data_IF_806261445489
#
_entry.id   IF_806261445489
#
_cell.length_a   1.000
_cell.length_b   1.000
_cell.length_c   1.000
_cell.angle_alpha   90.00
_cell.angle_beta   90.00
_cell.angle_gamma   90.00
#
_symmetry.space_group_name_H-M   'P 1'
#
loop_
_entity.id
_entity.type
_entity.pdbx_description
1 polymer ?
#
# COMPACT_ATOMS: atom_id res chain seq x y z
N UNK A 1 -25.10 -0.20 -4.67
CA UNK A 1 -24.20 0.19 -3.52
C UNK A 1 -22.87 0.19 -4.19
N UNK A 2 -21.95 1.26 -4.19
CA UNK A 2 -20.39 1.57 -4.63
C UNK A 2 -20.14 -0.10 -3.42
N UNK A 3 -19.41 -1.05 -4.27
CA UNK A 3 -18.63 -1.98 -3.36
C UNK A 3 -17.79 -1.96 -2.06
N UNK A 4 -17.06 -0.38 -2.14
CA UNK A 4 -16.24 0.19 -1.06
C UNK A 4 -17.60 0.50 0.52
N UNK A 5 -18.94 0.52 0.24
CA UNK A 5 -19.67 0.90 1.09
C UNK A 5 -20.21 -0.75 1.74
N UNK A 6 -20.35 -1.50 0.64
CA UNK A 6 -20.43 -3.17 1.24
C UNK A 6 -19.44 -3.95 1.87
N UNK A 7 -18.23 -3.37 1.78
CA UNK A 7 -17.02 -3.74 2.46
C UNK A 7 -17.28 -3.36 3.69
N UNK A 8 -17.62 -1.81 4.32
CA UNK A 8 -17.92 -1.11 5.17
C UNK A 8 -18.94 -1.47 5.94
N UNK A 9 -19.94 -1.61 5.24
CA UNK A 9 -21.20 -2.49 6.14
C UNK A 9 -20.76 -2.89 7.59
N UNK A 10 -20.43 -4.14 7.64
CA UNK A 10 -20.10 -4.44 9.10
C UNK A 10 -19.13 -4.26 10.22
N UNK A 11 -19.06 -3.41 9.90
CA UNK A 11 -17.83 -2.30 10.31
C UNK A 11 -18.46 -0.68 10.25
N UNK A 12 -19.37 -0.32 10.01
CA UNK A 12 -19.74 1.02 9.82
C UNK A 12 -19.87 1.73 11.28
N UNK A 13 -20.12 1.46 12.14
CA UNK A 13 -20.52 2.08 13.32
C UNK A 13 -18.76 2.58 14.22
N UNK A 14 -18.12 0.96 14.15
CA UNK A 14 -16.23 1.33 14.00
C UNK A 14 -15.74 2.25 13.26
N UNK A 15 -15.83 2.33 11.93
CA UNK A 15 -15.37 3.35 11.07
C UNK A 15 -15.79 4.78 11.83
N UNK A 16 -16.93 5.24 11.85
CA UNK A 16 -17.49 6.31 12.94
C UNK A 16 -16.89 6.42 14.12
N UNK A 17 -16.96 5.73 14.94
CA UNK A 17 -15.86 5.90 15.60
C UNK A 17 -14.55 6.14 15.61
N UNK A 18 -14.14 5.14 15.00
CA UNK A 18 -12.55 5.29 14.83
C UNK A 18 -12.29 6.48 14.36
N UNK A 19 -13.12 7.53 13.07
CA UNK A 19 -12.58 8.73 12.71
C UNK A 19 -12.87 9.86 13.70
N UNK A 20 -13.77 9.93 14.85
CA UNK A 20 -13.55 10.50 15.90
C UNK A 20 -12.75 10.43 17.11
N UNK A 21 -12.39 9.19 17.13
CA UNK A 21 -10.86 8.99 17.43
C UNK A 21 -9.40 9.56 17.37
N UNK A 22 -9.53 9.48 15.98
CA UNK A 22 -8.49 9.50 15.10
C UNK A 22 -8.06 10.99 14.89
N UNK A 23 -9.04 11.67 14.91
CA UNK A 23 -9.12 13.20 14.76
C UNK A 23 -8.64 13.96 16.32
N UNK A 24 -9.27 13.31 17.22
CA UNK A 24 -8.81 13.48 18.66
C UNK A 24 -7.15 13.06 18.63
N UNK A 25 -6.76 12.20 18.06
CA UNK A 25 -5.06 11.82 18.08
C UNK A 25 -4.48 12.72 17.61
N UNK A 26 -4.61 13.71 16.49
CA UNK A 26 -4.13 14.67 15.78
C UNK A 26 -4.25 15.80 16.03
N UNK A 27 -4.86 16.10 17.37
CA UNK A 27 -4.78 16.96 17.80
C UNK A 27 -3.44 17.98 18.54
N UNK A 28 -3.35 18.82 18.45
CA UNK A 28 -2.14 19.81 19.20
C UNK A 28 -2.51 21.32 19.54
N UNK A 29 -1.53 21.63 20.74
CA UNK A 29 -1.39 22.73 21.31
C UNK A 29 -1.12 23.89 19.82
N UNK A 30 -0.12 23.73 18.92
CA UNK A 30 0.77 24.67 18.23
C UNK A 30 -0.24 24.91 16.89
N UNK A 31 -1.19 25.97 17.01
CA UNK A 31 -2.19 26.59 16.09
C UNK A 31 -1.98 26.10 14.33
N UNK A 32 -0.45 26.41 13.86
CA UNK A 32 -0.15 25.51 12.22
C UNK A 32 0.03 24.62 12.78
N UNK A 33 0.03 23.60 13.57
CA UNK A 33 0.44 22.10 12.98
C UNK A 33 -1.36 21.84 13.55
N UNK A 34 -1.67 22.18 14.15
CA UNK A 34 -4.08 21.75 14.00
C UNK A 34 -4.49 22.48 12.49
N UNK A 35 -3.95 23.40 12.02
CA UNK A 35 -4.42 23.71 10.59
C UNK A 35 -4.01 22.59 9.49
N UNK A 36 -3.03 21.99 10.30
CA UNK A 36 -1.86 21.19 8.74
C UNK A 36 -2.81 19.69 9.06
N UNK A 37 -2.91 19.19 10.36
CA UNK A 37 -3.60 18.02 10.85
C UNK A 37 -5.02 18.11 9.95
N UNK A 38 -5.92 19.12 10.31
CA UNK A 38 -6.90 19.54 9.78
C UNK A 38 -6.97 19.45 8.12
N UNK A 39 -6.14 19.92 7.37
CA UNK A 39 -5.99 19.59 6.27
C UNK A 39 -6.04 18.31 5.67
N UNK A 40 -5.06 17.62 6.14
CA UNK A 40 -5.07 15.82 6.35
C UNK A 40 -5.86 14.91 6.14
N UNK A 41 -6.76 15.46 7.92
CA UNK A 41 -7.60 14.52 8.17
C UNK A 41 -8.85 15.13 6.80
N UNK A 42 -8.90 16.19 6.39
CA UNK A 42 -10.29 16.69 5.43
C UNK A 42 -10.46 15.91 4.40
N UNK A 43 -8.78 15.30 3.82
CA UNK A 43 -8.08 14.78 2.46
C UNK A 43 -8.09 13.06 2.07
N UNK A 44 -8.23 12.71 3.30
CA UNK A 44 -8.47 11.39 3.63
C UNK A 44 -9.02 10.85 2.74
N UNK A 45 -8.30 9.73 2.10
CA UNK A 45 -8.83 8.50 0.98
C UNK A 45 -9.92 7.90 1.00
N UNK A 46 -9.66 6.53 1.00
CA UNK A 46 -10.99 5.01 1.63
C UNK A 46 -10.87 4.79 2.31
N UNK A 47 -9.74 4.91 3.48
CA UNK A 47 -9.48 4.04 4.81
C UNK A 47 -9.54 3.17 4.75
N UNK A 48 -8.98 2.36 3.80
CA UNK A 48 -8.91 1.30 3.07
C UNK A 48 -7.78 0.19 4.58
N UNK A 49 -6.96 0.47 5.33
CA UNK A 49 -5.93 0.18 6.13
C UNK A 49 -7.11 0.03 7.52
N UNK A 50 -7.15 0.95 8.02
CA UNK A 50 -8.62 1.21 9.48
C UNK A 50 -9.65 0.03 8.88
N UNK A 51 -9.60 0.12 7.97
CA UNK A 51 -11.44 -1.73 7.21
C UNK A 51 -10.10 -3.07 7.86
N UNK A 52 -9.00 -3.32 7.26
CA UNK A 52 -8.56 -4.17 7.08
C UNK A 52 -8.23 -4.61 8.66
N UNK A 53 -7.95 -3.88 9.69
CA UNK A 53 -7.79 -3.97 11.05
C UNK A 53 -8.59 -4.36 11.66
N UNK A 54 -9.99 -3.92 11.62
CA UNK A 54 -11.25 -3.81 12.07
C UNK A 54 -11.80 -5.19 11.34
N UNK A 55 -12.15 -5.57 10.41
CA UNK A 55 -12.63 -6.67 9.79
C UNK A 55 -11.87 -7.94 10.07
N UNK A 56 -10.33 -7.81 10.46
CA UNK A 56 -9.52 -9.12 10.56
C UNK A 56 -9.74 -8.80 12.23
N UNK A 57 -9.48 -8.03 12.97
CA UNK A 57 -10.20 -8.29 14.53
C UNK A 57 -11.29 -8.93 14.41
N UNK A 58 -12.66 -8.35 13.85
CA UNK A 58 -13.98 -8.98 13.82
C UNK A 58 -13.98 -10.56 13.35
N UNK A 59 -13.21 -11.07 12.21
CA UNK A 59 -13.35 -12.65 11.95
C UNK A 59 -12.65 -13.25 12.70
N UNK A 60 -11.36 -12.64 13.19
CA UNK A 60 -11.05 -14.03 14.64
C UNK A 60 -11.61 -14.29 15.64
N UNK A 61 -12.01 -12.78 15.98
CA UNK A 61 -12.67 -12.80 17.32
C UNK A 61 -14.12 -13.33 17.70
N UNK A 62 -15.05 -13.56 16.56
CA UNK A 62 -16.47 -13.80 16.07
C UNK A 62 -17.34 -12.59 16.76
N UNK A 63 -16.35 -11.17 16.04
CA UNK A 63 -17.53 -10.05 16.08
C UNK A 63 -16.64 -9.09 17.43
N UNK A 64 -16.14 -9.33 18.14
CA UNK A 64 -15.63 -8.91 19.41
C UNK A 64 -14.36 -7.62 19.29
N UNK A 65 -14.74 -7.04 19.90
CA UNK A 65 -13.47 -5.48 19.31
C UNK A 65 -12.64 -4.71 20.87
N UNK A 66 -11.90 -3.76 21.03
CA UNK A 66 -11.84 -3.36 21.93
C UNK A 66 -11.02 -1.78 21.40
N UNK A 67 -10.99 -0.89 22.78
CA UNK A 67 -10.21 0.12 22.26
C UNK A 67 -8.37 -0.15 22.09
N UNK A 68 -7.72 -1.08 21.93
CA UNK A 68 -6.50 -1.53 21.52
C UNK A 68 -6.93 -1.41 20.22
N UNK A 69 -8.26 -2.06 19.70
CA UNK A 69 -8.22 -2.22 18.28
C UNK A 69 -8.38 -0.68 17.49
N UNK A 70 -9.01 -0.14 17.91
CA UNK A 70 -9.36 1.59 17.76
C UNK A 70 -7.48 2.12 17.50
N UNK A 71 -6.73 1.80 18.53
CA UNK A 71 -5.60 2.48 18.83
C UNK A 71 -4.65 1.88 17.87
N UNK A 72 -4.98 0.40 17.51
CA UNK A 72 -3.90 -0.18 16.48
C UNK A 72 -4.01 0.58 14.67
N UNK A 73 -5.74 0.54 14.59
CA UNK A 73 -6.04 1.15 13.55
C UNK A 73 -5.20 2.83 13.32
N UNK A 74 -5.42 4.06 14.53
CA UNK A 74 -4.85 4.74 14.26
C UNK A 74 -3.92 5.12 14.71
N UNK A 75 -2.90 4.24 15.28
CA UNK A 75 -1.10 4.05 14.77
C UNK A 75 -1.03 3.79 13.14
N UNK A 76 -1.49 2.95 12.49
CA UNK A 76 -1.60 2.29 11.21
C UNK A 76 -1.55 3.75 10.48
N UNK A 77 -2.48 4.71 10.89
CA UNK A 77 -3.04 5.33 9.87
C UNK A 77 -2.27 6.70 10.04
N UNK A 78 -1.69 6.88 11.48
CA UNK A 78 -0.57 7.95 11.89
C UNK A 78 0.51 7.83 11.59
N UNK A 79 1.23 6.65 11.25
CA UNK A 79 2.60 6.53 10.50
C UNK A 79 2.03 6.57 9.17
N UNK A 80 0.92 5.64 8.63
CA UNK A 80 1.04 5.71 7.24
C UNK A 80 0.86 7.37 6.61
N UNK A 81 0.23 7.91 6.85
CA UNK A 81 0.21 9.49 6.94
C UNK A 81 1.55 9.76 7.25
N UNK A 82 2.39 10.09 8.08
CA UNK A 82 3.62 10.42 8.02
C UNK A 82 4.38 10.03 6.91
N UNK A 83 4.69 8.82 6.90
CA UNK A 83 5.07 8.24 5.61
C UNK A 83 4.93 8.77 3.73
N UNK A 84 3.34 9.21 3.63
CA UNK A 84 2.83 9.76 2.55
C UNK A 84 3.53 11.37 2.93
N UNK A 85 3.24 12.23 3.99
CA UNK A 85 4.14 13.50 3.57
C UNK A 85 5.52 13.48 3.71
N UNK A 86 6.56 12.70 4.03
CA UNK A 86 7.84 12.50 3.88
C UNK A 86 7.92 12.16 2.56
N UNK A 87 7.27 10.57 1.59
CA UNK A 87 7.31 10.63 0.23
C UNK A 87 6.92 12.02 -0.41
N UNK A 88 6.14 12.75 -0.23
CA UNK A 88 6.09 13.83 -1.00
C UNK A 88 7.38 14.63 -1.58
N UNK A 89 8.01 14.72 -0.02
CA UNK A 89 9.01 15.85 -0.34
C UNK A 89 10.29 14.93 -1.00
N UNK A 90 10.66 13.94 -0.58
CA UNK A 90 11.48 12.80 -1.14
C UNK A 90 11.26 12.70 -2.89
N UNK A 91 9.94 12.64 -3.05
CA UNK A 91 10.00 12.43 -4.56
C UNK A 91 9.31 13.83 -5.47
N UNK A 92 9.43 14.99 -5.01
CA UNK A 92 9.24 16.39 -4.65
C UNK A 92 7.89 16.85 -5.96
N UNK A 93 6.93 15.69 -4.82
CA UNK A 93 5.29 15.79 -5.43
C UNK A 93 4.86 16.53 -5.24
N UNK A 94 4.08 17.51 -5.96
CA UNK A 94 3.39 19.26 -5.70
C UNK A 94 1.92 18.63 -5.45
N UNK A 95 1.56 17.55 -5.72
CA UNK A 95 0.19 17.40 -5.35
C UNK A 95 -0.23 15.75 -5.62
N UNK A 96 -1.29 15.51 -4.34
CA UNK A 96 -1.55 14.25 -3.95
C UNK A 96 -3.09 13.97 -3.52
N UNK A 97 -3.63 12.86 -4.69
CA UNK A 97 -5.05 13.00 -4.79
C UNK A 97 -5.90 13.74 -5.23
N UNK A 98 -5.21 14.47 -6.02
CA UNK A 98 -5.88 16.18 -6.79
C UNK A 98 -5.39 16.88 -6.06
N UNK A 99 -5.47 17.10 -4.89
CA UNK A 99 -4.86 18.30 -3.60
C UNK A 99 -3.58 18.45 -3.89
N UNK A 100 -3.38 19.64 -3.38
CA UNK A 100 -1.92 20.04 -3.41
C UNK A 100 -1.26 19.32 -1.85
N UNK A 101 0.39 18.85 -2.10
CA UNK A 101 0.64 18.22 -1.04
C UNK A 101 1.33 19.51 -0.06
N UNK A 102 1.16 18.73 1.32
CA UNK A 102 1.67 19.38 2.00
C UNK A 102 3.27 20.66 1.97
N UNK A 103 4.06 19.81 1.65
CA UNK A 103 5.31 20.03 0.93
C UNK A 103 5.23 21.59 0.16
N UNK A 104 4.62 21.08 -1.06
CA UNK A 104 3.57 22.26 -2.26
C UNK A 104 3.12 23.71 -1.17
N UNK A 105 2.37 23.61 0.26
CA UNK A 105 1.76 24.47 0.32
C UNK A 105 2.42 24.94 1.62
N UNK A 106 3.25 25.05 2.26
CA UNK A 106 4.26 24.55 3.81
C UNK A 106 5.50 24.52 3.47
N UNK A 107 5.97 24.55 2.35
CA UNK A 107 7.29 23.90 2.14
C UNK A 107 8.06 22.92 2.99
N UNK A 108 9.07 22.46 2.36
CA UNK A 108 9.70 20.58 2.65
C UNK A 108 9.86 20.87 4.23
N UNK A 109 10.32 21.84 4.69
CA UNK A 109 11.04 22.20 6.04
C UNK A 109 9.64 21.49 7.04
N UNK A 110 8.30 22.35 6.62
CA UNK A 110 7.32 21.94 7.58
C UNK A 110 6.87 20.77 7.10
N UNK A 111 6.64 20.24 6.30
CA UNK A 111 6.34 18.91 5.80
C UNK A 111 7.08 17.82 6.63
N UNK A 112 8.55 17.80 6.37
CA UNK A 112 8.99 17.00 7.63
C UNK A 112 8.75 16.70 9.13
N UNK A 113 8.66 18.40 9.64
CA UNK A 113 8.28 17.85 10.94
C UNK A 113 7.07 17.87 11.07
N UNK A 114 6.11 17.91 10.22
CA UNK A 114 4.42 17.25 10.50
C UNK A 114 4.63 15.91 10.30
N UNK A 115 5.96 15.38 9.60
CA UNK A 115 5.86 13.74 9.49
C UNK A 115 6.57 13.38 10.50
N UNK A 116 7.26 13.91 11.43
CA UNK A 116 7.69 13.72 12.36
C UNK A 116 7.02 13.70 13.62
N UNK A 117 6.23 14.89 13.46
CA UNK A 117 5.34 14.80 14.58
C UNK A 117 4.10 13.11 14.68
N UNK A 118 3.52 13.32 13.43
CA UNK A 118 2.63 11.99 13.47
C UNK A 118 3.01 11.12 13.82
N UNK A 119 4.48 10.42 13.52
CA UNK A 119 4.95 9.53 13.92
C UNK A 119 5.55 9.39 15.28
N UNK A 120 5.46 10.41 15.83
CA UNK A 120 5.81 10.71 16.95
C UNK A 120 4.53 10.80 18.18
N UNK A 121 3.36 10.46 17.36
CA UNK A 121 2.26 10.55 18.32
C UNK A 121 1.71 9.13 17.78
N UNK A 122 2.26 8.23 16.65
CA UNK A 122 1.48 7.03 16.79
C UNK A 122 2.56 6.18 17.36
N UNK A 123 3.82 6.57 17.66
CA UNK A 123 4.55 5.69 18.89
C UNK A 123 3.45 6.04 20.25
N UNK A 124 3.55 7.14 20.67
CA UNK A 124 3.09 7.36 22.22
C UNK A 124 1.87 6.77 22.09
N UNK A 125 1.14 6.89 20.74
CA UNK A 125 -0.15 6.58 21.40
C UNK A 125 -0.16 4.75 21.99
N UNK A 126 0.61 3.83 21.10
CA UNK A 126 1.35 2.32 21.63
C UNK A 126 2.00 2.69 22.88
N UNK A 127 2.98 3.76 23.38
CA UNK A 127 3.48 3.29 24.82
C UNK A 127 2.89 3.75 25.50
N UNK A 128 2.16 4.91 25.40
CA UNK A 128 1.13 5.36 27.09
C UNK A 128 0.01 4.01 27.39
N UNK A 129 -0.23 3.54 26.22
CA UNK A 129 -1.22 2.38 26.56
C UNK A 129 -0.74 1.00 26.66
N UNK A 130 0.75 0.76 26.80
CA UNK A 130 1.42 -0.84 27.29
C UNK A 130 1.10 -1.25 26.00
N UNK A 131 1.02 -0.95 24.59
CA UNK A 131 0.81 -2.00 23.36
C UNK A 131 2.13 -1.94 22.72
N UNK A 132 3.08 -2.81 23.12
CA UNK A 132 3.92 -3.24 22.76
C UNK A 132 4.21 -4.12 21.68
N UNK A 133 3.46 -4.90 21.42
CA UNK A 133 3.24 -5.86 20.41
C UNK A 133 2.56 -5.19 19.61
N UNK A 134 2.23 -4.44 19.29
CA UNK A 134 1.30 -3.84 18.20
C UNK A 134 2.31 -2.46 17.67
N UNK A 135 3.03 -1.98 18.76
CA UNK A 135 4.36 -1.17 18.10
C UNK A 135 5.32 -2.08 17.79
N UNK A 136 5.72 -2.95 17.93
CA UNK A 136 6.76 -4.14 17.05
C UNK A 136 6.10 -4.17 15.72
N UNK A 137 4.71 -4.41 15.56
CA UNK A 137 4.37 -4.66 14.41
C UNK A 137 4.58 -3.59 13.58
N UNK A 138 4.03 -2.58 13.70
CA UNK A 138 3.87 -1.14 12.43
C UNK A 138 5.76 -0.86 12.16
N UNK A 139 6.40 -0.91 13.79
CA UNK A 139 7.49 -0.46 13.47
C UNK A 139 8.32 -1.57 12.52
N UNK A 140 8.28 -2.75 12.42
CA UNK A 140 8.71 -4.09 11.41
C UNK A 140 8.41 -3.24 9.87
N UNK A 141 7.28 -2.90 9.74
CA UNK A 141 6.76 -3.18 8.66
C UNK A 141 7.37 -1.46 7.89
N UNK A 142 7.73 -0.22 8.95
CA UNK A 142 7.96 0.76 8.38
C UNK A 142 9.80 0.77 8.10
N UNK A 143 10.48 0.01 9.17
CA UNK A 143 11.64 -0.22 8.38
C UNK A 143 11.44 -0.94 6.97
N UNK A 144 11.05 -2.43 7.25
CA UNK A 144 11.08 -2.40 5.93
C UNK A 144 10.40 -1.96 4.49
N UNK A 145 9.53 -0.56 4.55
CA UNK A 145 9.23 0.08 3.72
C UNK A 145 10.43 0.66 3.31
N UNK A 146 10.94 1.20 4.38
CA UNK A 146 12.33 2.18 4.19
C UNK A 146 13.53 1.04 3.10
N UNK A 147 13.55 -0.01 3.57
CA UNK A 147 14.39 -0.49 3.29
C UNK A 147 14.10 -1.11 1.81
N UNK A 148 12.75 -1.07 1.74
CA UNK A 148 12.37 -1.46 0.17
C UNK A 148 12.42 -0.33 -0.74
N UNK A 149 12.29 1.17 -0.37
CA UNK A 149 12.70 2.07 -1.43
C UNK A 149 13.62 2.04 -1.62
N UNK A 150 14.75 2.04 -0.54
CA UNK A 150 16.53 2.23 -0.99
C UNK A 150 16.72 0.88 -1.97
N UNK A 151 16.52 0.02 -1.36
CA UNK A 151 16.75 -1.18 -2.59
C UNK A 151 16.05 -1.08 -3.93
N UNK A 152 15.11 -0.46 -4.27
CA UNK A 152 14.35 -0.04 -5.04
C UNK A 152 15.52 1.31 -6.42
N UNK A 153 15.77 1.80 -5.55
CA UNK A 153 16.57 3.35 -6.50
C UNK A 153 18.25 2.45 -6.58
N UNK A 154 18.48 1.62 -5.37
CA UNK A 154 19.90 0.69 -5.76
C UNK A 154 19.78 0.31 -7.20
N UNK A 155 18.62 -0.63 -7.51
CA UNK A 155 18.54 -1.66 -8.54
C UNK A 155 18.17 -0.82 -9.75
N UNK A 156 17.05 0.58 -9.73
CA UNK A 156 16.80 0.93 -10.76
C UNK A 156 18.01 2.08 -11.70
N UNK A 157 19.49 2.10 -10.77
CA UNK A 157 20.06 2.63 -11.66
C UNK A 157 20.99 1.40 -12.58
N UNK A 158 20.72 0.30 -11.87
CA UNK A 158 21.81 -1.29 -12.66
C UNK A 158 20.97 -1.53 -13.80
N UNK A 159 19.50 -1.50 -13.71
CA UNK A 159 18.56 -2.17 -14.53
C UNK A 159 18.94 -3.49 -14.49
N UNK A 160 19.16 -4.58 -13.74
CA UNK A 160 19.48 -5.64 -13.18
C UNK A 160 19.07 -6.70 -12.45
N UNK A 161 17.18 -5.57 -12.54
CA UNK A 161 16.38 -6.71 -11.37
C UNK A 161 16.01 -8.26 -12.04
N UNK A 162 16.12 -8.92 -11.44
CA UNK A 162 15.37 -10.21 -11.35
C UNK A 162 14.14 -10.28 -10.70
N UNK A 163 13.55 -11.48 -11.31
CA UNK A 163 11.94 -11.27 -10.88
C UNK A 163 11.76 -11.44 -9.26
N UNK A 164 13.01 -12.06 -8.45
CA UNK A 164 12.72 -12.52 -7.21
C UNK A 164 12.97 -11.16 -6.25
N UNK A 165 13.80 -10.31 -7.00
CA UNK A 165 14.30 -8.61 -6.49
C UNK A 165 13.19 -8.12 -6.59
N UNK A 166 12.63 -8.08 -7.87
CA UNK A 166 11.18 -7.23 -8.04
C UNK A 166 9.67 -7.65 -7.10
N UNK A 167 10.03 -8.82 -6.20
CA UNK A 167 9.06 -9.74 -5.81
C UNK A 167 9.22 -9.04 -3.84
N UNK A 168 10.65 -9.01 -3.89
CA UNK A 168 11.21 -8.42 -2.66
C UNK A 168 10.69 -6.84 -2.62
N UNK A 169 11.06 -6.25 -3.19
CA UNK A 169 11.15 -4.59 -3.39
C UNK A 169 9.16 -4.14 -3.17
N UNK A 170 8.24 -5.36 -4.10
CA UNK A 170 7.36 -4.72 -3.41
C UNK A 170 6.90 -5.65 -2.30
N UNK A 171 7.02 -6.34 -2.06
CA UNK A 171 7.08 -7.09 -0.64
C UNK A 171 7.06 -5.78 0.42
N UNK A 172 8.20 -5.36 0.59
CA UNK A 172 8.62 -4.56 1.35
C UNK A 172 8.08 -3.05 1.13
N UNK A 173 8.40 -2.63 0.02
CA UNK A 173 7.76 -1.19 0.00
C UNK A 173 5.84 -1.14 0.14
N UNK A 174 5.03 -1.61 -0.53
CA UNK A 174 3.79 -1.77 -0.47
C UNK A 174 3.31 -2.49 0.25
N UNK A 175 3.60 -4.07 -0.19
CA UNK A 175 2.87 -5.42 0.99
C UNK A 175 2.76 -5.57 2.56
N UNK A 176 3.77 -4.84 3.12
CA UNK A 176 4.52 -5.35 4.35
C UNK A 176 2.93 -4.25 5.42
N UNK A 177 2.62 -2.86 4.78
CA UNK A 177 2.22 -1.68 5.55
C UNK A 177 0.50 -2.77 5.78
N UNK A 178 0.06 -3.50 4.60
CA UNK A 178 -1.21 -4.14 4.59
C UNK A 178 -1.02 -5.33 5.15
N UNK A 179 -0.01 -6.19 5.33
CA UNK A 179 0.31 -7.49 6.19
C UNK A 179 0.57 -6.48 7.22
N UNK A 180 0.82 -5.38 7.87
CA UNK A 180 1.09 -5.32 9.16
C UNK A 180 -0.87 -4.91 9.49
N UNK A 181 -1.19 -3.97 8.74
CA UNK A 181 -3.20 -3.86 9.66
C UNK A 181 -3.73 -5.29 9.63
N UNK A 182 -3.34 -6.52 8.60
CA UNK A 182 -3.87 -7.47 9.26
C UNK A 182 -3.27 -8.67 10.64
N UNK A 183 -2.00 -8.27 10.54
CA UNK A 183 -1.58 -8.87 11.87
C UNK A 183 -1.93 -7.70 13.17
N UNK A 184 -1.95 -6.51 12.97
CA UNK A 184 -2.48 -5.73 13.98
C UNK A 184 -3.73 -5.92 14.76
N UNK A 185 -5.00 -6.14 13.79
CA UNK A 185 -6.26 -6.25 13.67
C UNK A 185 -6.56 -7.93 14.66
N UNK A 186 -5.87 -8.98 13.87
CA UNK A 186 -5.79 -10.25 14.68
C UNK A 186 -4.72 -10.13 16.61
N UNK A 187 -3.95 -9.19 16.43
CA UNK A 187 -2.77 -9.31 17.73
C UNK A 187 -3.73 -7.82 18.61
N UNK A 188 -4.85 -7.13 18.30
CA UNK A 188 -5.42 -6.21 18.86
C UNK A 188 -6.35 -7.25 20.24
N UNK A 189 -6.90 -8.15 18.90
CA UNK A 189 -8.16 -8.78 19.98
C UNK A 189 -7.62 -10.44 20.43
N UNK A 190 -6.64 -10.99 20.24
CA UNK A 190 -5.69 -12.41 20.02
C UNK A 190 -4.51 -12.40 20.26
N UNK A 191 -3.75 -11.43 21.27
CA UNK A 191 -2.49 -11.34 21.45
C UNK A 191 -1.44 -12.90 21.85
N UNK A 192 -2.29 -13.05 22.02
CA UNK A 192 -1.45 -15.32 22.45
C UNK A 192 -1.74 -16.08 21.26
N UNK A 193 -2.38 -15.52 20.08
CA UNK A 193 -3.06 -16.29 19.08
C UNK A 193 -1.60 -16.08 17.92
N UNK A 194 -0.50 -16.16 18.40
CA UNK A 194 0.82 -16.09 17.56
C UNK A 194 0.48 -16.48 15.76
N UNK A 195 0.48 -17.63 15.71
CA UNK A 195 -0.10 -18.43 14.52
C UNK A 195 -1.43 -17.64 13.35
N UNK A 196 -1.92 -17.29 14.41
CA UNK A 196 -3.44 -16.58 13.61
C UNK A 196 -2.98 -15.49 13.38
N UNK A 197 -1.76 -14.40 13.95
CA UNK A 197 -1.47 -13.58 13.87
C UNK A 197 -0.97 -13.19 12.45
N UNK A 198 0.24 -14.83 12.67
CA UNK A 198 1.07 -14.92 11.13
C UNK A 198 0.51 -15.06 9.84
N UNK A 199 -0.80 -16.16 10.02
CA UNK A 199 -1.73 -15.86 8.89
C UNK A 199 -2.13 -15.20 8.59
N UNK A 200 -3.00 -13.87 9.38
CA UNK A 200 -3.28 -12.89 8.85
C UNK A 200 -2.14 -11.81 7.99
N UNK A 201 -0.75 -12.00 8.94
CA UNK A 201 -0.22 -11.12 8.47
C UNK A 201 -0.01 -11.14 6.97
N UNK A 202 0.48 -12.55 6.31
CA UNK A 202 0.48 -13.50 5.18
C UNK A 202 -0.79 -13.04 4.43
N UNK A 203 -1.65 -13.36 4.85
CA UNK A 203 -3.40 -13.22 3.51
C UNK A 203 -2.94 -11.42 3.65
N UNK A 204 -2.41 -10.53 4.38
CA UNK A 204 -2.22 -9.23 4.27
C UNK A 204 -1.20 -8.86 2.79
N UNK A 205 -0.20 -9.31 3.18
CA UNK A 205 0.99 -9.49 2.50
C UNK A 205 0.83 -10.01 0.73
N UNK A 206 0.13 -11.25 0.71
CA UNK A 206 -0.36 -11.74 -0.31
C UNK A 206 -1.81 -10.86 -1.39
N UNK A 207 -2.50 -9.62 -0.32
CA UNK A 207 -3.52 -8.63 -1.05
C UNK A 207 -2.44 -7.50 -1.25
N UNK A 208 -1.78 -7.29 -0.46
CA UNK A 208 -0.51 -6.12 -1.12
C UNK A 208 0.45 -6.56 -1.98
N UNK A 209 1.04 -8.00 -2.55
CA UNK A 209 1.71 -8.43 -3.89
C UNK A 209 0.53 -7.81 -4.65
N UNK A 210 -0.31 -9.15 -4.67
CA UNK A 210 -1.19 -8.86 -5.64
C UNK A 210 -1.89 -7.27 -6.35
N UNK A 211 -2.01 -6.44 -5.16
CA UNK A 211 -2.36 -5.20 -5.53
C UNK A 211 -1.37 -4.46 -6.07
N UNK A 212 0.24 -4.78 -5.72
CA UNK A 212 1.26 -4.18 -6.35
C UNK A 212 1.86 -4.25 -7.98
N UNK A 213 1.45 -5.13 -8.54
CA UNK A 213 1.38 -5.76 -9.48
C UNK A 213 0.61 -5.76 -10.22
N UNK A 214 -0.83 -5.37 -10.31
CA UNK A 214 -1.74 -4.53 -10.31
C UNK A 214 -1.54 -2.72 -10.88
N UNK A 215 -0.86 -2.30 -10.11
CA UNK A 215 -0.97 -0.64 -10.19
C UNK A 215 0.40 -0.82 -11.09
N UNK A 216 1.33 -1.69 -11.21
CA UNK A 216 2.35 -1.83 -12.38
C UNK A 216 1.53 -2.20 -13.75
N UNK A 217 0.20 -2.94 -13.61
CA UNK A 217 -0.23 -3.37 -14.85
C UNK A 217 -0.84 -2.03 -15.49
N UNK A 218 -1.62 -1.11 -14.58
CA UNK A 218 -2.25 0.58 -14.70
C UNK A 218 -1.22 0.76 -16.07
N UNK A 219 0.01 1.04 -16.09
CA UNK A 219 1.23 1.84 -16.28
C UNK A 219 0.91 1.85 -17.95
N UNK A 220 1.03 0.21 -18.62
CA UNK A 220 1.02 -0.52 -19.42
C UNK A 220 -0.62 -0.15 -20.43
N UNK A 221 -1.78 0.44 -19.44
CA UNK A 221 -2.91 0.23 -20.32
C UNK A 221 -3.67 1.72 -20.41
N UNK A 222 -3.80 1.89 -21.76
CA UNK A 222 -4.76 2.97 -21.82
C UNK A 222 -5.58 3.24 -21.74
N UNK A 223 -6.00 4.02 -20.69
CA UNK A 223 -7.57 4.00 -19.73
C UNK A 223 -8.32 5.22 -20.34
N UNK A 224 -9.56 4.96 -20.46
CA UNK A 224 -10.39 6.06 -20.91
C UNK A 224 -10.27 7.35 -20.12
N UNK A 225 -9.87 7.93 -18.60
CA UNK A 225 -9.80 8.60 -18.58
C UNK A 225 -8.16 9.76 -18.39
N UNK A 226 -7.69 9.01 -19.28
CA UNK A 226 -6.35 9.93 -20.03
C UNK A 226 -5.25 10.33 -19.28
N UNK A 227 -5.46 8.99 -17.88
CA UNK A 227 -3.87 9.12 -17.32
C UNK A 227 -2.42 9.06 -18.48
N UNK A 228 -1.93 9.52 -17.88
CA UNK A 228 -0.64 9.19 -18.91
C UNK A 228 0.40 8.22 -18.59
N UNK A 229 0.60 6.77 -19.77
CA UNK A 229 1.14 5.58 -19.50
C UNK A 229 2.62 5.99 -19.47
N UNK A 230 3.09 4.40 -19.11
CA UNK A 230 4.71 4.67 -19.49
C UNK A 230 5.91 5.32 -18.22
N UNK A 231 4.66 5.97 -17.25
CA UNK A 231 5.08 6.39 -16.25
C UNK A 231 6.78 6.02 -15.52
N UNK A 232 6.11 4.59 -15.15
CA UNK A 232 7.57 3.75 -14.26
C UNK A 232 8.68 3.33 -15.80
N UNK A 233 8.19 3.46 -17.07
CA UNK A 233 9.47 3.21 -17.90
C UNK A 233 10.20 4.34 -17.62
N UNK A 234 9.70 5.91 -17.80
CA UNK A 234 10.07 7.22 -17.74
C UNK A 234 10.52 7.23 -16.33
N UNK A 235 10.32 6.77 -15.49
CA UNK A 235 11.56 6.63 -14.24
C UNK A 235 12.28 5.07 -13.78
N UNK A 236 12.54 4.90 -14.78
CA UNK A 236 13.42 3.59 -15.10
C UNK A 236 12.88 2.47 -14.24
N UNK A 237 11.95 2.31 -13.70
CA UNK A 237 11.83 1.73 -12.88
C UNK A 237 10.99 -0.25 -13.54
N UNK A 238 11.83 -1.27 -13.00
CA UNK A 238 11.48 -2.55 -14.08
C UNK A 238 10.22 -3.18 -12.96
N UNK A 239 9.14 -2.87 -14.00
CA UNK A 239 7.97 -3.76 -13.33
C UNK A 239 7.65 -5.45 -13.99
N UNK A 240 7.08 -6.00 -13.78
CA UNK A 240 7.00 -7.35 -13.99
C UNK A 240 6.94 -7.86 -15.21
N UNK A 241 6.08 -6.85 -16.51
CA UNK A 241 5.47 -7.24 -17.79
C UNK A 241 6.85 -6.81 -18.06
N UNK A 242 7.66 -6.21 -17.55
CA UNK A 242 9.42 -5.95 -18.14
C UNK A 242 9.98 -6.87 -18.39
N UNK A 243 10.08 -7.03 -16.49
CA UNK A 243 11.57 -8.60 -16.11
C UNK A 243 11.06 -9.41 -17.22
N UNK A 244 9.87 -9.82 -16.93
CA UNK A 244 9.17 -10.89 -17.91
C UNK A 244 9.68 -11.09 -19.33
N UNK A 245 9.65 -10.40 -20.06
CA UNK A 245 9.96 -9.96 -21.89
C UNK A 245 11.51 -9.93 -21.48
N UNK A 246 11.99 -9.25 -20.54
CA UNK A 246 13.39 -9.06 -20.88
C UNK A 246 14.32 -10.41 -20.37
N UNK A 247 13.82 -11.13 -20.00
CA UNK A 247 14.25 -12.89 -19.33
C UNK A 247 13.58 -14.18 -20.94
N UNK A 248 12.78 -13.54 -21.56
CA UNK A 248 11.94 -14.56 -22.42
C UNK A 248 11.97 -14.10 -23.85
N UNK A 249 12.69 -12.75 -24.47
CA UNK A 249 13.07 -12.19 -25.54
C UNK A 249 14.55 -12.59 -26.19
N UNK A 250 14.99 -12.10 -27.28
CA UNK A 250 16.18 -12.83 -27.56
C UNK A 250 17.25 -11.97 -27.33
N UNK A 251 18.96 -11.57 -27.41
CA UNK A 251 19.50 -11.16 -27.13
C UNK A 251 19.28 -9.68 -27.37
N UNK A 252 19.33 -10.05 -28.73
CA UNK A 252 18.95 -8.15 -29.82
C UNK A 252 17.80 -7.89 -29.02
N UNK A 253 16.70 -8.17 -28.52
CA UNK A 253 15.48 -7.25 -28.48
C UNK A 253 16.02 -6.94 -26.97
N UNK A 254 16.53 -7.53 -26.04
CA UNK A 254 16.52 -7.47 -24.89
C UNK A 254 17.32 -6.14 -24.83
N UNK A 255 19.04 -6.21 -25.42
CA UNK A 255 19.81 -4.86 -25.52
C UNK A 255 19.25 -4.08 -26.37
N UNK A 256 18.01 -3.93 -27.30
CA UNK A 256 17.41 -2.73 -27.48
C UNK A 256 16.56 -2.15 -26.20
N UNK A 257 15.14 -3.08 -25.86
CA UNK A 257 14.57 -2.80 -24.32
C UNK A 257 15.74 -1.98 -23.32
N UNK A 258 16.77 -2.93 -22.86
CA UNK A 258 17.48 -1.93 -22.23
C UNK A 258 18.20 -0.49 -22.25
N UNK A 259 18.80 -0.70 -23.49
CA UNK A 259 18.82 0.65 -24.23
C UNK A 259 17.75 1.49 -24.33
N UNK A 260 16.39 1.40 -24.55
CA UNK A 260 15.14 1.91 -24.77
C UNK A 260 14.91 2.77 -23.24
N UNK A 261 14.80 1.81 -22.14
CA UNK A 261 14.51 2.08 -20.81
C UNK A 261 16.11 3.08 -20.44
N UNK A 262 16.62 2.72 -20.59
CA UNK A 262 18.37 3.61 -19.78
C UNK A 262 18.19 5.28 -20.61
N UNK A 263 18.21 5.51 -21.84
CA UNK A 263 18.86 6.24 -22.68
C UNK A 263 17.63 6.81 -23.64
N UNK A 264 16.62 6.78 -23.64
CA UNK A 264 15.39 7.08 -24.51
C UNK A 264 13.69 6.93 -23.62
N UNK A 265 14.17 6.67 -22.20
CA UNK A 265 13.23 6.44 -21.38
C UNK A 265 12.00 7.95 -21.76
N UNK A 266 12.18 9.17 -21.33
CA UNK A 266 11.71 10.53 -21.54
C UNK A 266 11.27 10.79 -23.16
N UNK A 267 11.58 9.55 -24.04
CA UNK A 267 10.69 10.19 -25.66
C UNK A 267 9.55 9.27 -25.91
N UNK A 268 8.72 10.21 -26.15
CA UNK A 268 7.14 9.96 -26.16
C UNK A 268 6.78 8.26 -26.99
N UNK A 269 7.49 8.43 -27.70
CA UNK A 269 7.41 7.61 -28.82
C UNK A 269 8.19 6.03 -28.58
N UNK A 270 9.19 5.98 -27.91
CA UNK A 270 9.89 4.64 -27.73
C UNK A 270 9.37 4.48 -26.88
N UNK A 271 8.73 5.43 -25.51
CA UNK A 271 8.02 4.60 -24.34
C UNK A 271 6.83 3.88 -25.00
N UNK A 272 6.32 4.31 -26.10
CA UNK A 272 5.27 3.60 -26.73
C UNK A 272 5.38 2.44 -27.20
N UNK A 273 6.47 2.16 -27.93
CA UNK A 273 7.37 1.11 -28.84
C UNK A 273 7.87 0.05 -27.93
N UNK A 274 7.90 0.58 -26.42
CA UNK A 274 8.30 -0.49 -25.42
C UNK A 274 7.18 -0.96 -24.80
N UNK A 275 6.09 -0.09 -24.55
CA UNK A 275 4.65 -0.76 -23.68
C UNK A 275 4.24 -1.81 -25.15
N UNK A 276 3.67 -1.56 -26.02
CA UNK A 276 3.40 -2.19 -27.22
C UNK A 276 4.56 -3.54 -27.36
N UNK A 277 5.77 -3.46 -27.45
CA UNK A 277 6.86 -4.72 -27.41
C UNK A 277 6.29 -5.63 -25.96
N UNK A 278 6.03 -5.30 -24.68
CA UNK A 278 6.07 -5.85 -23.69
C UNK A 278 4.60 -6.56 -23.42
N UNK A 279 3.55 -5.64 -24.46
CA UNK A 279 2.12 -6.49 -24.88
C UNK A 279 2.32 -7.52 -25.93
N UNK A 280 2.62 -7.77 -27.03
CA UNK A 280 2.91 -8.21 -27.93
C UNK A 280 3.89 -9.78 -27.81
N UNK A 281 4.81 -9.71 -26.37
CA UNK A 281 5.58 -10.77 -25.64
C UNK A 281 4.75 -10.91 -24.67
N UNK A 282 3.85 -11.28 -24.29
CA UNK A 282 2.67 -11.59 -23.09
C UNK A 282 3.12 -10.92 -21.93
N UNK A 283 3.88 -9.61 -21.58
CA UNK A 283 4.28 -9.55 -20.23
C UNK A 283 3.08 -9.10 -19.53
N UNK A 284 2.04 -8.86 -19.95
CA UNK A 284 0.75 -8.09 -18.99
C UNK A 284 0.13 -9.39 -19.00
N UNK A 285 -0.09 -10.64 -19.70
CA UNK A 285 -0.36 -11.72 -19.10
C UNK A 285 0.26 -12.40 -18.10
N UNK A 286 1.40 -12.97 -18.43
CA UNK A 286 2.40 -13.20 -17.25
C UNK A 286 2.30 -12.56 -15.92
N UNK A 287 1.57 -11.39 -15.72
CA UNK A 287 1.83 -10.56 -14.02
C UNK A 287 0.37 -10.72 -13.97
N UNK A 288 -0.43 -11.07 -14.78
CA UNK A 288 -2.12 -11.16 -14.47
C UNK A 288 -2.08 -12.24 -14.07
N UNK A 289 -1.46 -12.99 -14.60
CA UNK A 289 -1.40 -14.68 -14.02
C UNK A 289 -1.09 -14.45 -12.43
N UNK A 290 0.74 -13.86 -12.35
CA UNK A 290 1.15 -14.08 -11.00
C UNK A 290 0.34 -13.31 -10.06
N UNK A 291 -0.65 -11.88 -10.01
CA UNK A 291 -1.21 -11.12 -9.40
C UNK A 291 -2.43 -12.00 -9.17
N UNK A 292 -3.62 -13.10 -9.91
CA UNK A 292 -4.28 -14.02 -9.48
C UNK A 292 -3.86 -15.19 -8.67
N UNK A 293 -2.52 -15.32 -8.91
CA UNK A 293 -1.90 -16.26 -7.88
C UNK A 293 -1.88 -15.84 -6.09
N UNK A 294 -1.17 -14.64 -6.43
CA UNK A 294 -1.63 -14.08 -5.01
C UNK A 294 -3.11 -13.72 -4.69
N UNK A 295 -3.92 -13.37 -5.55
CA UNK A 295 -5.07 -13.22 -4.62
C UNK A 295 -5.60 -14.28 -4.37
N UNK A 296 -5.37 -15.91 -5.39
CA UNK A 296 -5.93 -17.57 -4.63
C UNK A 296 -5.14 -17.50 -3.70
N UNK A 297 -3.83 -17.27 -2.99
CA UNK A 297 -2.90 -17.43 -2.07
C UNK A 297 -3.86 -16.82 -0.90
N UNK A 298 -4.49 -15.39 -1.02
CA UNK A 298 -5.36 -14.88 -0.14
C UNK A 298 -6.87 -15.05 0.26
N UNK A 299 -7.03 -15.68 -0.87
CA UNK A 299 -8.97 -16.63 -0.91
C UNK A 299 -8.82 -17.83 0.28
N UNK A 300 -7.60 -18.71 0.10
CA UNK A 300 -7.15 -19.91 0.70
C UNK A 300 -7.11 -19.84 2.05
N UNK A 301 -5.95 -18.94 2.59
CA UNK A 301 -6.33 -18.22 4.02
C UNK A 301 -7.65 -18.15 4.33
N UNK A 302 -8.60 -17.08 3.45
CA UNK A 302 -9.62 -16.79 4.48
C UNK A 302 -10.64 -17.80 4.44
N UNK A 303 -10.45 -18.84 3.44
CA UNK A 303 -11.40 -20.34 3.84
C UNK A 303 -11.48 -21.09 4.84
N UNK A 304 -9.81 -20.98 5.19
CA UNK A 304 -9.70 -21.87 6.93
C UNK A 304 -10.79 -20.58 8.00
N UNK A 305 -11.23 -19.69 7.84
CA UNK A 305 -11.91 -19.31 8.59
C UNK A 305 -13.24 -19.28 8.10
N UNK A 306 -14.31 -19.34 9.43
CA UNK A 306 -16.40 -19.54 9.54
C UNK A 306 -16.61 -18.28 9.04
N UNK A 307 -17.51 -18.97 8.04
CA UNK A 307 -18.41 -18.17 7.81
C UNK A 307 -19.07 -16.72 8.47
N UNK A 308 -18.78 -15.32 7.73
CA UNK A 308 -19.04 -14.35 8.65
C UNK A 308 -19.20 -13.18 7.59
N UNK A 309 -19.95 -12.03 7.92
CA UNK A 309 -20.13 -10.85 7.60
C UNK A 309 -18.44 -10.42 7.24
N UNK A 310 -17.93 -10.57 8.41
CA UNK A 310 -16.32 -10.04 7.87
C UNK A 310 -15.39 -10.65 7.12
N UNK A 311 -15.77 -12.10 6.74
CA UNK A 311 -14.86 -13.26 6.36
C UNK A 311 -15.31 -12.68 4.44
N UNK A 312 -16.80 -12.23 4.24
CA UNK A 312 -17.67 -11.96 2.89
C UNK A 312 -16.77 -10.19 2.86
N UNK A 313 -16.84 -9.67 3.63
CA UNK A 313 -16.32 -8.07 3.73
C UNK A 313 -14.69 -8.40 3.36
N UNK A 314 -14.39 -8.93 3.61
CA UNK A 314 -12.37 -9.38 3.27
C UNK A 314 -12.37 -9.92 1.79
N UNK A 315 -13.20 -10.73 1.90
CA UNK A 315 -13.12 -11.49 0.03
C UNK A 315 -13.67 -10.36 -0.94
N UNK A 316 -14.19 -10.13 -0.53
CA UNK A 316 -14.81 -8.60 -1.38
C UNK A 316 -13.87 -7.35 -1.31
N UNK A 317 -13.06 -7.03 -0.60
CA UNK A 317 -11.82 -6.19 -0.41
C UNK A 317 -10.39 -7.50 -1.56
N UNK A 318 -10.36 -8.37 -1.08
CA UNK A 318 -9.81 -9.24 -2.39
C UNK A 318 -10.09 -9.21 -3.57
N UNK A 319 -11.50 -9.01 -4.05
CA UNK A 319 -11.46 -9.07 -5.42
C UNK A 319 -11.45 -7.91 -5.87
N UNK A 320 -11.99 -6.49 -5.20
CA UNK A 320 -11.96 -4.67 -5.03
C UNK A 320 -10.31 -4.48 -5.87
N UNK A 321 -9.57 -5.32 -4.87
CA UNK A 321 -7.92 -4.84 -5.11
C UNK A 321 -7.72 -5.29 -6.51
N UNK A 322 -8.31 -6.43 -6.90
CA UNK A 322 -7.92 -6.93 -8.54
C UNK A 322 -8.85 -5.89 -9.36
N UNK A 323 -10.17 -6.22 -9.51
CA UNK A 323 -11.17 -5.45 -10.06
C UNK A 323 -11.63 -4.30 -10.43
N UNK A 324 -10.85 -3.12 -9.70
CA UNK A 324 -10.59 -1.97 -9.31
C UNK A 324 -10.32 -1.37 -10.88
N UNK A 325 -11.05 -0.66 -11.58
CA UNK A 325 -10.34 0.31 -12.60
C UNK A 325 -10.17 1.91 -11.93
N UNK A 326 -9.10 1.99 -13.02
CA UNK A 326 -8.64 3.27 -11.95
C UNK A 326 -9.48 4.61 -11.74
#
# INVERSE_FOLDING_TARGET
MKITAQIKEPIREEMELFEQKFRSSMSSKVALLNRITYYIVNRKGKQMRPMFVFLVAKMVSGGKMSERTYRGASVIELIHTATLVHDDVVDDSNKRRGFFSINALWKNKIAVLVGDYLLSKGLLLSIDNGDFDLLRIISVAVREMSEGELLQIEKARRLDIVEEVYYEIIRQKTATLIAACCAMGACSVQPEQTEEIEKMRLFGEYIGMAFQIKDDLFDYTEDAIGKPTGIDIKEQKMTLPLIYVLNTCSEEEKQWLINSVKKYNKDKKRVKEVIEFVKNHKGLEYATTKMKEFQQKALNILDEFPTSPYKEALTLMVNYVIDRKI
#
